data_IF_526710726679
#
_entry.id   IF_526710726679
#
_cell.length_a   1.000
_cell.length_b   1.000
_cell.length_c   1.000
_cell.angle_alpha   90.00
_cell.angle_beta   90.00
_cell.angle_gamma   90.00
#
_symmetry.space_group_name_H-M   'P 1'
#
loop_
_entity.id
_entity.type
_entity.pdbx_description
1 polymer ?
#
# COMPACT_ATOMS: atom_id res chain seq x y z
N UNK A 1 18.44 -14.54 13.46
CA UNK A 1 18.88 -12.97 13.79
C UNK A 1 17.54 -12.46 12.45
N UNK A 2 16.52 -11.50 13.54
CA UNK A 2 15.63 -10.77 12.34
C UNK A 2 16.13 -9.82 11.93
N UNK A 3 15.85 -9.42 10.69
CA UNK A 3 16.10 -8.17 10.07
C UNK A 3 14.84 -6.75 10.48
N UNK A 4 15.94 -5.53 10.80
CA UNK A 4 14.83 -4.63 11.57
C UNK A 4 15.46 -3.89 10.35
N UNK A 5 14.30 -2.97 10.15
CA UNK A 5 14.71 -1.41 9.29
C UNK A 5 14.48 -0.46 10.34
N UNK A 6 15.54 0.81 9.98
CA UNK A 6 16.13 1.56 10.90
C UNK A 6 15.79 3.25 9.96
N UNK A 7 15.51 3.79 10.91
CA UNK A 7 15.22 5.37 10.57
C UNK A 7 14.11 5.42 8.65
N UNK A 8 13.40 4.30 8.70
CA UNK A 8 12.39 4.49 7.45
C UNK A 8 11.53 5.06 7.44
N UNK A 9 11.16 5.91 6.36
CA UNK A 9 9.46 6.71 6.10
C UNK A 9 8.63 5.78 5.26
N UNK A 10 7.33 5.67 5.46
CA UNK A 10 6.34 5.41 4.33
C UNK A 10 5.13 6.50 4.25
N UNK A 11 5.28 6.56 2.57
CA UNK A 11 3.94 7.16 2.29
C UNK A 11 3.05 5.89 2.29
N UNK A 12 1.58 5.81 2.97
CA UNK A 12 0.64 5.26 2.68
C UNK A 12 -0.71 5.63 2.29
N UNK A 13 -1.34 4.96 1.23
CA UNK A 13 -2.23 5.63 0.91
C UNK A 13 -3.54 4.38 1.21
N UNK A 14 -4.51 4.95 1.25
CA UNK A 14 -5.99 4.45 1.44
C UNK A 14 -6.95 4.93 0.56
N UNK A 15 -7.88 3.70 0.32
CA UNK A 15 -9.13 4.19 -0.68
C UNK A 15 -10.00 3.47 0.09
N UNK A 16 -11.36 4.01 0.45
CA UNK A 16 -12.42 3.75 0.78
C UNK A 16 -13.73 4.78 1.23
N UNK A 17 -14.71 3.95 1.12
CA UNK A 17 -16.20 5.32 1.35
C UNK A 17 -15.32 6.81 2.44
N UNK A 18 -16.14 7.72 2.31
CA UNK A 18 -15.73 9.08 3.16
C UNK A 18 -15.74 8.87 4.32
N UNK A 19 -17.09 8.45 4.59
CA UNK A 19 -17.07 7.95 6.30
C UNK A 19 -15.84 7.54 7.19
N UNK A 20 -15.62 6.20 6.34
CA UNK A 20 -14.48 5.31 7.01
C UNK A 20 -13.25 6.17 7.27
N UNK A 21 -13.04 7.06 5.74
CA UNK A 21 -11.64 7.50 5.83
C UNK A 21 -11.62 8.98 6.89
N UNK A 22 -12.52 9.40 6.85
CA UNK A 22 -13.05 10.00 8.06
C UNK A 22 -12.58 9.61 9.96
N UNK A 23 -13.78 8.23 10.33
CA UNK A 23 -13.06 7.60 11.35
C UNK A 23 -11.27 7.50 11.17
N UNK A 24 -10.95 7.01 10.70
CA UNK A 24 -9.76 6.29 10.16
C UNK A 24 -8.50 7.06 10.18
N UNK A 25 -9.12 8.77 9.99
CA UNK A 25 -7.84 9.84 10.13
C UNK A 25 -7.97 10.46 11.28
N UNK A 26 -9.28 10.09 12.05
CA UNK A 26 -9.74 10.93 13.55
C UNK A 26 -8.65 9.56 14.61
N UNK A 27 -8.72 8.52 14.55
CA UNK A 27 -8.28 7.32 15.09
C UNK A 27 -6.79 7.38 14.30
N UNK A 28 -6.27 7.94 13.31
CA UNK A 28 -4.57 8.28 13.86
C UNK A 28 -4.25 9.51 14.45
N UNK A 29 -5.10 10.65 14.10
CA UNK A 29 -4.68 11.74 14.92
C UNK A 29 -4.73 11.37 16.31
N UNK A 30 -5.39 11.08 16.73
CA UNK A 30 -5.81 10.47 17.94
C UNK A 30 -5.86 8.91 18.46
N UNK A 31 -4.72 7.89 18.34
CA UNK A 31 -4.67 6.91 18.47
C UNK A 31 -5.14 6.66 20.12
N UNK A 32 -5.98 5.98 20.28
CA UNK A 32 -6.30 5.47 21.91
C UNK A 32 -5.24 4.52 22.46
N UNK A 33 -4.34 3.57 21.31
CA UNK A 33 -3.18 2.60 22.09
C UNK A 33 -1.87 3.22 21.23
N UNK A 34 -0.87 2.80 21.50
CA UNK A 34 0.55 3.24 20.32
C UNK A 34 0.22 2.28 19.74
N UNK A 35 0.71 3.34 18.21
CA UNK A 35 0.97 2.73 16.82
C UNK A 35 1.79 1.94 16.48
N UNK A 36 1.87 0.47 15.92
CA UNK A 36 3.19 -0.14 15.88
C UNK A 36 3.39 -0.69 14.22
N UNK A 37 4.04 -1.19 13.53
CA UNK A 37 4.33 -0.95 12.23
C UNK A 37 5.15 -2.52 12.25
N UNK A 38 4.20 -3.81 12.67
CA UNK A 38 5.12 -4.99 12.46
C UNK A 38 5.05 -5.78 14.20
N UNK A 39 6.22 -5.91 14.96
CA UNK A 39 6.29 -6.22 16.28
C UNK A 39 6.55 -4.99 17.08
N UNK A 40 5.93 -5.76 18.37
CA UNK A 40 5.88 -4.82 19.50
C UNK A 40 6.86 -3.45 19.28
N UNK A 41 7.57 -3.73 18.79
CA UNK A 41 9.08 -2.87 19.46
C UNK A 41 8.90 -1.73 18.14
N UNK A 42 7.82 -2.35 16.66
CA UNK A 42 8.54 -1.20 16.15
C UNK A 42 6.99 -0.60 16.16
N UNK A 43 7.24 0.68 17.08
CA UNK A 43 6.34 1.92 17.36
C UNK A 43 6.78 2.69 16.41
N UNK A 44 5.50 3.40 15.67
CA UNK A 44 5.63 4.36 15.02
C UNK A 44 4.62 6.28 14.86
N UNK A 45 4.98 7.15 14.39
CA UNK A 45 4.81 8.36 14.67
C UNK A 45 3.81 8.22 13.43
N UNK A 46 2.42 8.71 13.25
CA UNK A 46 1.89 9.30 12.17
C UNK A 46 1.74 10.38 11.49
N UNK A 47 2.67 10.70 10.62
CA UNK A 47 3.05 12.48 10.09
C UNK A 47 1.82 12.72 9.47
N UNK A 48 1.27 13.83 10.09
CA UNK A 48 0.31 14.51 9.13
C UNK A 48 -0.79 14.05 8.26
N UNK A 49 -1.52 12.62 8.85
CA UNK A 49 -3.01 11.90 8.09
C UNK A 49 -3.48 13.44 7.72
N UNK A 50 -4.51 12.83 6.51
CA UNK A 50 -5.04 13.53 5.72
C UNK A 50 -5.90 12.87 4.48
N UNK A 51 -7.35 13.18 4.45
CA UNK A 51 -8.21 13.04 3.51
C UNK A 51 -7.50 14.21 2.09
N UNK A 52 -7.67 13.39 0.87
CA UNK A 52 -7.58 14.39 -0.26
C UNK A 52 -8.70 13.65 -1.49
N UNK A 53 -9.10 14.23 -1.71
CA UNK A 53 -10.30 14.61 -3.10
C UNK A 53 -9.37 14.41 -4.07
N UNK A 54 -9.28 13.66 -5.14
CA UNK A 54 -8.47 13.31 -6.27
C UNK A 54 -9.26 12.26 -7.15
N UNK A 55 -9.14 12.46 -8.42
CA UNK A 55 -10.15 11.72 -9.68
C UNK A 55 -9.04 11.03 -10.37
N UNK A 56 -9.49 10.01 -10.56
CA UNK A 56 -8.79 8.80 -11.21
C UNK A 56 -8.56 9.74 -12.38
N UNK A 57 -7.37 9.21 -13.20
CA UNK A 57 -6.50 9.88 -14.71
C UNK A 57 -6.05 8.31 -14.84
N UNK A 58 -5.52 8.46 -16.84
CA UNK A 58 -4.89 7.33 -16.90
C UNK A 58 -3.61 7.40 -16.88
N UNK A 59 -2.58 7.16 -16.13
CA UNK A 59 -0.85 6.82 -16.24
C UNK A 59 -0.50 5.86 -16.58
N UNK A 60 0.79 5.99 -17.11
CA UNK A 60 2.01 4.97 -17.59
C UNK A 60 2.90 4.51 -16.98
N UNK A 61 3.38 5.95 -16.13
CA UNK A 61 4.16 5.71 -14.67
C UNK A 61 3.50 5.80 -13.35
N UNK A 62 4.26 4.28 -12.49
CA UNK A 62 3.55 4.48 -11.67
C UNK A 62 4.07 3.94 -10.40
N UNK A 63 3.88 4.55 -9.19
CA UNK A 63 5.30 4.77 -8.17
C UNK A 63 4.32 3.82 -7.08
N UNK A 64 3.12 3.26 -7.23
CA UNK A 64 3.07 2.15 -5.69
C UNK A 64 2.99 1.10 -6.69
N UNK A 65 2.77 -0.11 -5.62
CA UNK A 65 3.01 -1.61 -5.85
C UNK A 65 1.90 -2.42 -6.72
N UNK A 66 2.28 -2.72 -7.67
CA UNK A 66 1.83 -3.30 -8.50
C UNK A 66 1.70 -4.89 -8.65
N UNK A 67 0.05 -5.33 -8.76
CA UNK A 67 0.09 -7.51 -8.90
C UNK A 67 1.06 -7.55 -10.01
N UNK A 68 1.05 -8.91 -10.03
CA UNK A 68 2.13 -9.84 -11.10
C UNK A 68 3.67 -8.98 -11.24
N UNK A 69 4.23 -9.71 -12.47
CA UNK A 69 5.21 -9.24 -12.77
C UNK A 69 5.58 -8.14 -13.73
N UNK A 70 6.73 -6.85 -12.93
CA UNK A 70 6.70 -6.23 -14.03
C UNK A 70 8.58 -5.55 -13.47
N UNK A 71 8.83 -5.73 -15.29
CA UNK A 71 10.17 -5.82 -15.56
C UNK A 71 10.83 -4.05 -14.62
N UNK A 72 12.22 -4.15 -14.01
CA UNK A 72 12.98 -3.45 -13.19
C UNK A 72 12.05 -3.07 -11.82
N UNK A 73 10.90 -3.74 -11.21
CA UNK A 73 10.28 -3.99 -10.14
C UNK A 73 11.10 -5.11 -9.10
N UNK A 74 11.34 -4.19 -8.04
CA UNK A 74 12.00 -5.14 -7.10
C UNK A 74 10.19 -6.46 -6.61
N UNK A 75 10.84 -7.94 -6.95
CA UNK A 75 9.66 -8.97 -6.52
C UNK A 75 9.33 -9.10 -5.11
N UNK A 76 8.41 -9.60 -4.79
CA UNK A 76 7.76 -9.38 -3.61
C UNK A 76 6.18 -10.65 -3.43
N UNK A 77 6.64 -11.74 -2.34
CA UNK A 77 5.36 -12.43 -2.28
C UNK A 77 4.56 -11.89 -0.86
N UNK A 78 3.31 -11.62 -0.96
CA UNK A 78 2.55 -10.85 -0.03
C UNK A 78 1.55 -11.73 0.28
N UNK A 79 1.63 -12.16 1.71
CA UNK A 79 -0.18 -13.42 2.15
C UNK A 79 -0.97 -12.26 1.86
N UNK A 80 -1.86 -13.07 1.21
CA UNK A 80 -3.31 -12.48 0.65
C UNK A 80 -4.25 -12.68 1.78
N UNK A 81 -4.55 -14.48 1.45
CA UNK A 81 -5.94 -14.95 1.77
C UNK A 81 -5.22 -16.20 3.18
N UNK A 82 -5.65 -16.45 3.36
CA UNK A 82 -5.52 -18.21 3.93
C UNK A 82 -6.78 -18.73 3.69
N UNK A 83 -6.39 -20.42 3.05
CA UNK A 83 -7.41 -20.78 2.31
C UNK A 83 -7.14 -22.34 2.89
N UNK A 84 -8.05 -22.70 3.20
CA UNK A 84 -8.38 -24.16 3.44
C UNK A 84 -8.71 -25.43 2.64
N UNK A 85 -8.06 -25.97 3.10
CA UNK A 85 -7.20 -27.16 2.04
C UNK A 85 -6.95 -28.49 2.67
N UNK A 86 -8.41 -29.16 2.80
CA UNK A 86 -8.51 -30.50 3.55
C UNK A 86 -8.96 -29.96 4.99
N UNK A 87 -7.91 -30.40 5.68
CA UNK A 87 -8.08 -30.23 7.06
C UNK A 87 -7.40 -29.28 7.23
N UNK A 88 -6.24 -28.81 6.64
CA UNK A 88 -5.25 -27.81 6.75
C UNK A 88 -5.30 -26.43 6.10
N UNK A 89 -5.10 -25.18 7.00
CA UNK A 89 -5.03 -24.02 6.34
C UNK A 89 -3.19 -23.59 5.74
N UNK A 90 -3.53 -22.96 4.55
CA UNK A 90 -2.26 -22.51 4.05
C UNK A 90 -2.80 -21.44 3.43
N UNK A 91 -1.39 -20.72 3.64
CA UNK A 91 -1.39 -18.72 3.01
C UNK A 91 -1.28 -19.28 1.25
N UNK A 92 -2.20 -18.22 0.87
CA UNK A 92 -2.22 -18.40 -0.55
C UNK A 92 -1.20 -16.54 -0.75
N UNK A 93 -0.62 -16.80 -1.29
CA UNK A 93 0.82 -15.39 -1.46
C UNK A 93 0.30 -15.30 -2.95
N UNK A 94 0.52 -13.65 -2.52
CA UNK A 94 0.27 -12.86 -4.46
C UNK A 94 1.55 -12.26 -4.57
N UNK A 95 2.28 -12.53 -5.77
CA UNK A 95 3.41 -11.74 -6.15
C UNK A 95 2.76 -10.29 -6.34
N UNK A 96 3.85 -9.43 -5.82
CA UNK A 96 3.80 -7.83 -6.15
C UNK A 96 5.42 -7.38 -6.99
N UNK A 97 4.88 -7.01 -8.00
CA UNK A 97 5.89 -5.59 -8.13
C UNK A 97 6.29 -4.63 -6.83
N UNK A 98 7.29 -3.92 -6.63
CA UNK A 98 7.75 -2.84 -6.11
C UNK A 98 8.48 -1.87 -6.52
N UNK A 99 8.03 -0.43 -7.84
CA UNK A 99 8.77 0.04 -8.71
C UNK A 99 10.32 0.68 -7.70
N UNK A 100 11.20 0.86 -8.55
CA UNK A 100 12.10 2.24 -8.19
C UNK A 100 11.82 3.05 -7.11
N UNK A 101 12.44 3.58 -6.01
CA UNK A 101 11.61 4.45 -5.59
C UNK A 101 12.12 5.90 -6.11
N UNK A 102 10.68 6.87 -6.29
CA UNK A 102 11.13 8.16 -6.72
C UNK A 102 11.16 8.40 -7.94
N UNK A 103 11.52 7.22 -9.25
CA UNK A 103 10.96 7.06 -10.33
C UNK A 103 10.01 6.46 -10.68
N UNK A 104 9.70 5.93 -9.86
CA UNK A 104 8.22 5.00 -10.57
C UNK A 104 8.35 3.62 -11.55
N UNK A 105 8.14 3.49 -12.08
CA UNK A 105 8.06 2.43 -13.29
C UNK A 105 7.15 2.58 -14.25
N UNK A 106 7.59 3.01 -15.83
CA UNK A 106 6.90 2.68 -16.88
C UNK A 106 6.75 1.65 -17.43
N UNK A 107 4.79 1.39 -17.54
CA UNK A 107 3.97 0.27 -18.22
C UNK A 107 4.27 0.77 -19.93
N UNK A 108 3.76 -0.16 -20.40
CA UNK A 108 3.61 -0.58 -21.40
C UNK A 108 1.98 -0.16 -22.26
N UNK A 109 1.14 -0.35 -20.86
CA UNK A 109 0.17 0.20 -20.94
C UNK A 109 -0.66 0.99 -20.03
N UNK A 110 -1.24 2.25 -19.86
CA UNK A 110 -1.51 2.94 -19.05
C UNK A 110 -2.44 2.39 -17.91
N UNK A 111 -2.70 2.56 -17.01
CA UNK A 111 -3.69 2.27 -15.66
C UNK A 111 -4.22 3.53 -15.39
N UNK A 112 -5.64 3.01 -14.83
CA UNK A 112 -6.53 3.85 -14.05
C UNK A 112 -5.17 4.03 -12.28
N UNK A 113 -5.16 5.32 -12.05
CA UNK A 113 -4.56 5.57 -11.28
C UNK A 113 -4.71 6.98 -10.71
N UNK A 114 -4.29 7.60 -9.62
CA UNK A 114 -4.50 8.47 -8.56
C UNK A 114 -3.47 9.46 -8.41
N UNK A 115 -3.48 10.68 -9.00
CA UNK A 115 -2.28 11.50 -9.12
C UNK A 115 -2.42 11.97 -7.82
N UNK A 116 -1.29 12.08 -6.69
CA UNK A 116 -0.93 12.32 -5.67
C UNK A 116 0.28 13.37 -5.07
N UNK A 117 0.26 14.45 -5.30
CA UNK A 117 1.69 14.88 -5.27
C UNK A 117 2.71 14.21 -5.95
N UNK A 118 2.34 14.56 -7.57
CA UNK A 118 3.28 13.81 -8.76
C UNK A 118 3.71 12.84 -8.68
N UNK A 119 2.69 11.82 -7.88
CA UNK A 119 3.00 10.20 -7.48
C UNK A 119 1.23 9.73 -7.89
N UNK A 120 2.24 8.66 -9.48
CA UNK A 120 0.38 8.05 -9.54
C UNK A 120 0.23 6.65 -9.06
N UNK A 121 -0.65 6.54 -8.08
CA UNK A 121 -0.99 5.41 -7.02
C UNK A 121 -1.82 4.65 -7.89
N UNK A 122 -1.73 3.42 -8.17
CA UNK A 122 -2.69 2.30 -8.48
C UNK A 122 -3.30 1.32 -7.14
N UNK A 123 -4.76 1.38 -6.79
CA UNK A 123 -5.26 0.47 -5.96
C UNK A 123 -5.82 -1.07 -6.54
N UNK A 124 -5.29 -1.94 -5.78
CA UNK A 124 -6.08 -3.21 -6.25
C UNK A 124 -7.36 -2.89 -5.92
N UNK A 125 -8.55 -3.65 -6.87
CA UNK A 125 -9.39 -3.90 -6.67
C UNK A 125 -10.84 -3.19 -7.49
N UNK A 126 -12.10 -3.58 -7.52
CA UNK A 126 -13.09 -2.47 -8.62
C UNK A 126 -13.28 -1.33 -7.50
N UNK A 127 -13.64 -0.13 -7.52
CA UNK A 127 -14.14 0.87 -6.99
C UNK A 127 -15.50 0.77 -5.92
N UNK A 128 -15.34 0.44 -4.96
CA UNK A 128 -16.78 0.26 -4.22
C UNK A 128 -17.69 1.66 -4.67
#
# INVERSE_FOLDING_TARGET
>A
MRQKMIGVQYTVYFKAPEDQLIEGCQALLSPHWPLYLGESDDLVDVLSPRIIEVEPTLADRIHSIIPGLKQGCRLVKVPNRFVKQGKSWHVEQQLYSIPPEKEGIQLSEPKLAYSIEGRNIVFNGNSW
#
